data_IF_237797223753
#
_entry.id   IF_237797223753
#
_cell.length_a   1.000
_cell.length_b   1.000
_cell.length_c   1.000
_cell.angle_alpha   90.00
_cell.angle_beta   90.00
_cell.angle_gamma   90.00
#
_symmetry.space_group_name_H-M   'P 1'
#
loop_
_entity.id
_entity.type
_entity.pdbx_description
1 polymer ?
#
# COMPACT_ATOMS: atom_id res chain seq x y z
N UNK A 1 11.79 -87.84 -7.84
CA UNK A 1 12.76 -88.54 -6.36
C UNK A 1 13.89 -87.32 -6.02
N UNK A 2 13.87 -86.75 -4.70
CA UNK A 2 15.21 -85.90 -3.92
C UNK A 2 15.22 -84.30 -4.87
N UNK A 3 14.96 -83.58 -4.11
CA UNK A 3 15.76 -83.14 -2.19
C UNK A 3 16.83 -82.47 -2.24
N UNK A 4 16.53 -81.17 -1.54
CA UNK A 4 17.48 -80.34 -0.14
C UNK A 4 18.04 -78.92 -1.32
N UNK A 5 17.45 -78.00 -0.88
CA UNK A 5 17.21 -77.19 0.58
C UNK A 5 18.93 -77.13 0.59
N UNK A 6 19.34 -75.51 0.85
CA UNK A 6 20.76 -75.53 1.81
C UNK A 6 20.00 -73.37 2.48
N UNK A 7 20.49 -73.44 3.32
CA UNK A 7 19.47 -72.28 4.02
C UNK A 7 20.25 -71.09 4.04
N UNK A 8 19.95 -70.05 4.61
CA UNK A 8 20.51 -68.28 4.79
C UNK A 8 21.41 -68.24 5.61
N UNK A 9 21.77 -66.98 6.13
CA UNK A 9 21.74 -66.30 6.49
C UNK A 9 22.57 -64.69 6.07
N UNK A 10 22.30 -63.47 6.70
CA UNK A 10 22.42 -62.31 7.12
C UNK A 10 22.76 -61.19 5.71
N UNK A 11 22.13 -59.54 5.58
CA UNK A 11 21.96 -59.10 6.78
C UNK A 11 21.82 -57.31 6.24
N UNK A 12 20.36 -56.98 6.79
CA UNK A 12 19.84 -55.19 6.18
C UNK A 12 21.17 -54.82 5.25
N UNK A 13 20.57 -53.86 4.42
CA UNK A 13 20.00 -52.36 5.03
C UNK A 13 19.38 -52.16 4.42
N UNK A 14 18.15 -51.35 4.99
CA UNK A 14 17.24 -50.14 4.62
C UNK A 14 17.78 -48.96 3.57
N UNK A 15 16.87 -48.71 2.48
CA UNK A 15 16.30 -47.43 2.48
C UNK A 15 14.96 -47.36 1.07
N UNK A 16 14.09 -47.08 1.52
CA UNK A 16 12.58 -47.30 0.98
C UNK A 16 12.43 -45.36 0.51
N UNK A 17 12.18 -45.30 -1.24
CA UNK A 17 11.68 -44.28 -2.06
C UNK A 17 10.55 -44.79 -2.57
N UNK A 18 9.08 -44.86 -2.17
CA UNK A 18 7.99 -45.00 -3.08
C UNK A 18 7.90 -44.17 -4.16
N UNK A 19 7.63 -44.62 -5.13
CA UNK A 19 6.57 -43.76 -5.85
C UNK A 19 6.15 -42.49 -6.02
N UNK A 20 7.11 -42.33 -6.96
CA UNK A 20 6.30 -40.83 -7.53
C UNK A 20 5.39 -40.76 -8.33
N UNK A 21 3.92 -40.09 -7.05
CA UNK A 21 3.04 -39.36 -7.41
C UNK A 21 3.23 -38.41 -8.09
N UNK A 22 2.68 -37.72 -9.41
CA UNK A 22 1.98 -36.73 -10.16
C UNK A 22 1.46 -35.78 -9.17
N UNK A 23 2.09 -34.65 -8.12
CA UNK A 23 1.29 -34.08 -8.13
C UNK A 23 0.33 -33.06 -8.84
N UNK A 24 -0.94 -32.95 -8.36
CA UNK A 24 -2.24 -32.29 -9.14
C UNK A 24 -1.24 -30.52 -9.48
N UNK A 25 -1.55 -30.10 -10.61
CA UNK A 25 -1.62 -28.92 -10.57
C UNK A 25 -2.71 -28.62 -9.89
N UNK A 26 -2.75 -27.39 -9.12
CA UNK A 26 -4.21 -26.68 -8.71
C UNK A 26 -5.40 -26.64 -9.23
N UNK A 27 -6.44 -26.66 -9.45
CA UNK A 27 -7.68 -26.74 -10.39
C UNK A 27 -7.69 -24.98 -9.75
N UNK A 28 -8.17 -24.07 -10.99
CA UNK A 28 -8.91 -22.79 -11.58
C UNK A 28 -10.16 -22.60 -10.75
N UNK A 29 -10.26 -21.25 -9.91
CA UNK A 29 -11.37 -21.11 -9.53
C UNK A 29 -12.13 -21.54 -7.75
N UNK A 30 -11.19 -20.88 -6.86
CA UNK A 30 -12.09 -20.34 -5.95
C UNK A 30 -11.44 -19.27 -5.31
N UNK A 31 -11.98 -17.97 -5.08
CA UNK A 31 -11.43 -17.07 -4.46
C UNK A 31 -11.29 -17.77 -3.22
N UNK A 32 -9.60 -17.44 -3.37
CA UNK A 32 -8.95 -18.10 -2.11
C UNK A 32 -8.97 -17.00 -0.86
N UNK A 33 -10.00 -17.82 0.08
CA UNK A 33 -10.31 -17.08 1.28
C UNK A 33 -8.73 -16.03 1.84
N UNK A 34 -9.68 -14.91 1.87
CA UNK A 34 -8.55 -14.10 2.35
C UNK A 34 -7.27 -14.40 3.67
N UNK A 35 -6.54 -13.97 3.36
CA UNK A 35 -5.49 -15.45 4.40
C UNK A 35 -4.28 -14.54 4.60
N UNK A 36 -4.48 -13.00 5.23
CA UNK A 36 -3.39 -12.23 5.58
C UNK A 36 -2.44 -13.58 6.65
N UNK A 37 -0.90 -13.24 6.94
CA UNK A 37 -0.61 -13.80 8.07
C UNK A 37 -1.18 -13.68 9.47
N UNK A 38 -0.99 -12.10 9.50
CA UNK A 38 -1.40 -12.36 11.10
C UNK A 38 -2.20 -10.64 10.84
N UNK A 39 -3.30 -10.01 11.40
CA UNK A 39 -4.33 -9.27 11.66
C UNK A 39 -3.52 -7.94 11.40
N UNK A 40 -3.93 -6.73 9.98
CA UNK A 40 -3.64 -5.69 9.98
C UNK A 40 -4.24 -4.71 9.86
N UNK A 41 -4.09 -3.40 10.17
CA UNK A 41 -4.77 -2.58 9.45
C UNK A 41 -4.63 -1.64 8.29
N UNK A 42 -5.40 -1.55 7.51
CA UNK A 42 -4.76 -0.42 5.97
C UNK A 42 -5.96 0.94 6.11
N UNK A 43 -4.67 2.01 5.71
CA UNK A 43 -5.48 3.14 6.25
C UNK A 43 -5.49 3.83 4.71
N UNK A 44 -6.70 3.93 4.37
CA UNK A 44 -7.06 4.54 3.23
C UNK A 44 -6.25 6.31 3.06
N UNK A 45 -6.23 6.76 1.41
CA UNK A 45 -5.69 8.54 1.52
C UNK A 45 -6.18 9.41 2.43
N UNK A 46 -5.10 9.82 2.66
CA UNK A 46 -5.01 10.90 3.99
C UNK A 46 -5.33 12.42 3.33
N UNK A 47 -4.55 12.91 2.52
CA UNK A 47 -4.56 13.93 1.51
C UNK A 47 -4.60 15.10 2.57
N UNK A 48 -3.57 15.26 3.55
CA UNK A 48 -3.19 16.38 4.47
C UNK A 48 -4.25 16.26 5.33
N UNK A 49 -5.21 15.45 5.93
CA UNK A 49 -6.45 15.28 6.68
C UNK A 49 -5.49 14.86 7.97
N UNK A 50 -4.67 15.56 8.54
CA UNK A 50 -3.88 15.00 10.14
C UNK A 50 -4.93 15.13 11.02
N UNK A 51 -5.79 16.25 11.48
CA UNK A 51 -7.09 15.52 11.92
C UNK A 51 -7.72 14.77 11.87
N UNK A 52 -8.36 13.82 10.59
CA UNK A 52 -8.93 12.66 10.70
C UNK A 52 -8.33 11.77 10.93
N UNK A 53 -6.52 11.63 10.30
CA UNK A 53 -6.01 10.34 10.74
C UNK A 53 -5.77 10.17 12.57
N UNK A 54 -5.48 11.50 12.76
CA UNK A 54 -5.36 10.93 14.36
C UNK A 54 -6.67 10.58 15.19
N UNK A 55 -8.15 11.18 14.71
CA UNK A 55 -9.21 10.56 14.91
C UNK A 55 -9.24 9.14 14.81
N UNK A 56 -8.77 8.64 13.55
CA UNK A 56 -9.15 7.75 13.18
C UNK A 56 -8.02 6.40 14.23
N UNK A 57 -6.96 6.46 14.59
CA UNK A 57 -5.80 6.51 15.41
C UNK A 57 -6.36 6.13 16.68
N UNK A 58 -7.14 6.88 16.92
CA UNK A 58 -7.77 6.54 18.64
C UNK A 58 -8.99 5.78 18.16
N UNK A 59 -9.65 5.67 17.36
CA UNK A 59 -10.94 4.70 17.61
C UNK A 59 -10.35 3.27 17.03
N UNK A 60 -9.21 2.99 16.32
CA UNK A 60 -8.66 1.74 15.77
C UNK A 60 -7.93 0.93 17.42
N UNK A 61 -7.16 1.99 18.38
CA UNK A 61 -7.19 1.22 19.52
C UNK A 61 -7.97 0.45 20.37
N UNK A 62 -9.13 0.38 20.28
CA UNK A 62 -10.20 -0.39 20.45
C UNK A 62 -10.61 -1.79 19.52
N UNK A 63 -10.93 -0.65 18.32
CA UNK A 63 -11.19 -1.74 17.24
C UNK A 63 -9.91 -2.72 16.46
N UNK A 64 -9.25 -2.09 16.50
CA UNK A 64 -8.00 -3.23 15.86
C UNK A 64 -6.63 -3.67 17.18
N UNK A 65 -7.36 -3.79 18.23
CA UNK A 65 -6.39 -4.65 19.35
C UNK A 65 -5.18 -5.82 18.84
N UNK A 66 -5.84 -6.13 17.65
CA UNK A 66 -5.43 -7.59 17.66
C UNK A 66 -4.32 -7.35 16.45
N UNK A 67 -4.51 -6.37 15.43
CA UNK A 67 -4.02 -5.87 14.29
C UNK A 67 -2.31 -5.55 14.90
N UNK A 68 -1.28 -6.46 14.48
CA UNK A 68 0.19 -6.36 14.40
C UNK A 68 0.86 -5.16 13.38
N UNK A 69 0.14 -4.72 12.47
CA UNK A 69 0.68 -3.73 11.41
C UNK A 69 -0.68 -2.77 10.97
N UNK A 70 -0.02 -1.51 11.29
CA UNK A 70 -0.51 -0.53 10.28
C UNK A 70 0.16 -0.14 9.48
N UNK A 71 -0.76 0.00 8.16
CA UNK A 71 -0.49 0.21 6.48
C UNK A 71 -1.42 1.73 5.88
N UNK A 72 -0.13 2.54 5.93
CA UNK A 72 -0.80 3.60 5.37
C UNK A 72 -0.64 3.38 3.80
N UNK A 73 -1.90 3.20 2.62
CA UNK A 73 -1.92 3.15 1.18
C UNK A 73 -1.06 4.17 0.60
N UNK A 74 -0.82 5.56 0.75
CA UNK A 74 -0.10 6.80 0.22
C UNK A 74 -1.00 7.68 0.22
N UNK A 75 -0.65 8.97 -0.70
CA UNK A 75 -1.48 10.01 -0.76
C UNK A 75 -1.51 10.96 0.31
N UNK A 76 -0.67 11.06 1.13
CA UNK A 76 -0.21 11.81 2.62
C UNK A 76 -0.69 13.22 2.00
N UNK A 77 0.28 13.77 1.02
CA UNK A 77 0.04 15.41 0.54
C UNK A 77 -0.90 15.63 -0.21
N UNK A 78 -0.97 16.96 -0.35
CA UNK A 78 -2.11 17.59 -1.61
C UNK A 78 -3.57 17.87 -1.17
N UNK A 79 -3.96 18.79 -1.48
CA UNK A 79 -5.74 18.45 -1.49
C UNK A 79 -6.23 19.36 0.25
N UNK A 80 -6.06 18.48 1.22
CA UNK A 80 -6.10 19.25 2.47
C UNK A 80 -5.20 20.23 3.00
N UNK A 81 -5.35 20.82 4.26
CA UNK A 81 -4.13 21.86 4.47
C UNK A 81 -3.33 21.45 5.41
N UNK A 82 -3.39 20.15 6.02
CA UNK A 82 -2.26 19.95 6.97
C UNK A 82 -1.21 18.67 6.35
N UNK A 83 -0.64 18.72 5.05
CA UNK A 83 0.24 18.06 4.65
C UNK A 83 1.43 18.08 5.46
N UNK A 84 1.92 19.25 6.27
CA UNK A 84 3.34 19.51 6.65
C UNK A 84 3.08 18.60 8.26
N UNK A 85 2.42 18.91 8.97
CA UNK A 85 2.07 17.96 10.07
C UNK A 85 1.30 16.76 10.19
N UNK A 86 1.06 16.00 9.15
CA UNK A 86 0.58 14.65 8.58
C UNK A 86 2.23 14.18 8.73
N UNK A 87 2.92 14.70 7.37
CA UNK A 87 3.85 14.22 7.20
C UNK A 87 5.26 13.70 8.50
N UNK A 88 5.13 14.65 9.28
CA UNK A 88 5.35 14.68 10.84
C UNK A 88 5.39 13.80 11.45
N UNK A 89 3.63 13.71 11.60
CA UNK A 89 2.90 12.74 12.76
C UNK A 89 3.68 11.02 11.95
N UNK A 90 3.16 10.73 10.77
CA UNK A 90 4.16 9.90 9.84
C UNK A 90 5.26 8.97 10.02
N UNK A 91 6.06 10.46 10.11
CA UNK A 91 7.57 9.91 10.67
C UNK A 91 7.95 9.53 11.80
N UNK A 92 6.98 10.50 12.49
CA UNK A 92 7.00 9.88 14.37
C UNK A 92 6.56 8.93 14.52
N UNK A 93 5.62 8.49 13.94
CA UNK A 93 4.73 6.95 14.12
C UNK A 93 5.95 5.99 14.08
N UNK A 94 6.54 6.19 12.60
CA UNK A 94 7.13 5.09 12.05
C UNK A 94 8.69 5.09 12.83
N UNK A 95 9.35 5.96 13.30
CA UNK A 95 10.35 6.20 14.28
C UNK A 95 9.79 5.66 15.78
N UNK A 96 8.67 5.59 16.24
CA UNK A 96 8.47 5.04 17.48
C UNK A 96 8.21 3.49 17.73
N UNK A 97 7.35 3.22 16.65
CA UNK A 97 6.69 1.68 15.85
C UNK A 97 7.61 1.12 15.41
N UNK A 98 8.48 1.48 14.40
CA UNK A 98 9.21 1.08 13.15
C UNK A 98 8.58 0.62 12.14
N UNK A 99 9.84 0.07 10.90
CA UNK A 99 8.82 0.35 10.00
C UNK A 99 8.29 -1.05 9.73
N UNK A 100 8.30 -2.65 10.36
CA UNK A 100 7.68 -3.56 10.35
C UNK A 100 6.33 -3.26 10.75
N UNK A 101 6.13 -2.40 11.70
CA UNK A 101 4.58 -2.21 12.48
C UNK A 101 4.22 -0.93 12.61
N UNK A 102 4.74 -0.34 11.58
CA UNK A 102 3.45 0.91 10.95
C UNK A 102 4.65 1.27 9.53
N UNK A 103 3.59 0.72 8.45
CA UNK A 103 4.09 1.18 7.30
C UNK A 103 3.38 1.95 6.52
N UNK A 104 4.21 2.95 5.63
CA UNK A 104 3.99 4.13 4.88
C UNK A 104 4.38 3.30 3.19
N UNK A 105 3.07 3.58 2.39
CA UNK A 105 3.42 3.12 1.09
C UNK A 105 3.17 4.62 0.67
N UNK A 106 4.07 4.66 -0.67
CA UNK A 106 4.22 6.23 -1.94
C UNK A 106 2.83 5.70 -2.65
N UNK A 107 2.47 6.82 -2.20
CA UNK A 107 0.92 7.29 -3.33
C UNK A 107 1.50 7.33 -4.81
N UNK A 108 0.67 8.13 -5.42
CA UNK A 108 0.66 8.92 -6.77
C UNK A 108 0.97 10.14 -6.64
N UNK A 109 0.28 11.13 -5.26
CA UNK A 109 1.10 12.36 -4.95
C UNK A 109 2.12 12.73 -4.66
N UNK A 110 2.44 11.67 -3.53
CA UNK A 110 4.22 11.67 -3.24
C UNK A 110 5.13 11.74 -4.69
N UNK A 111 4.80 10.98 -5.47
CA UNK A 111 5.17 10.86 -6.85
C UNK A 111 5.59 12.20 -7.98
N UNK A 112 4.16 12.82 -8.04
CA UNK A 112 4.20 14.28 -8.30
C UNK A 112 4.83 15.67 -7.71
N UNK A 113 4.75 14.92 -6.60
CA UNK A 113 5.51 16.20 -5.45
C UNK A 113 7.18 15.89 -5.62
N UNK A 114 7.59 15.03 -6.18
CA UNK A 114 8.88 14.29 -5.86
C UNK A 114 9.53 14.47 -7.59
N UNK A 115 8.59 14.65 -8.82
CA UNK A 115 8.29 14.94 -9.87
C UNK A 115 8.95 16.32 -9.88
N UNK A 116 8.18 17.21 -9.09
CA UNK A 116 8.31 19.05 -8.74
C UNK A 116 9.16 18.77 -8.37
N UNK A 117 10.40 18.66 -7.64
CA UNK A 117 11.59 18.42 -6.90
C UNK A 117 12.65 18.39 -7.88
N UNK A 118 12.43 17.50 -8.64
CA UNK A 118 13.35 16.88 -9.48
C UNK A 118 13.02 17.74 -10.82
N UNK A 119 12.57 17.80 -11.03
CA UNK A 119 11.83 19.30 -12.61
C UNK A 119 10.69 19.55 -12.12
N UNK A 120 11.16 21.28 -12.41
CA UNK A 120 10.18 22.27 -10.99
C UNK A 120 9.49 22.32 -12.65
N UNK A 121 9.81 22.94 -13.66
CA UNK A 121 9.18 23.74 -14.59
C UNK A 121 8.05 22.72 -15.48
N UNK A 122 9.01 21.25 -15.64
CA UNK A 122 8.24 20.22 -16.35
C UNK A 122 6.75 19.87 -16.00
N UNK A 123 7.46 19.15 -14.64
CA UNK A 123 6.08 18.36 -13.51
C UNK A 123 5.26 19.57 -12.77
N UNK A 124 5.94 20.71 -12.28
CA UNK A 124 5.43 21.65 -11.35
C UNK A 124 4.17 21.83 -11.69
N UNK A 125 3.52 22.14 -12.71
CA UNK A 125 2.57 22.78 -13.42
C UNK A 125 1.09 21.31 -12.80
N UNK A 126 1.83 20.22 -13.77
CA UNK A 126 0.84 18.80 -13.07
C UNK A 126 0.28 18.59 -11.23
N UNK A 127 1.23 18.92 -10.86
CA UNK A 127 1.25 18.54 -9.44
C UNK A 127 0.01 19.41 -8.88
N UNK A 128 0.55 20.97 -8.76
CA UNK A 128 -0.32 21.90 -8.41
C UNK A 128 -1.62 21.92 -8.78
N UNK A 129 -2.11 22.06 -10.00
CA UNK A 129 -3.11 21.47 -10.93
C UNK A 129 -3.65 20.36 -9.58
N UNK A 130 -3.28 19.15 -9.57
CA UNK A 130 -3.92 18.46 -8.31
C UNK A 130 -3.76 18.80 -7.23
N UNK A 131 -3.43 19.65 -6.79
CA UNK A 131 -3.52 19.79 -4.96
C UNK A 131 -1.79 20.71 -4.38
N UNK A 132 -1.18 20.39 -5.17
CA UNK A 132 0.21 20.32 -4.44
C UNK A 132 -0.02 22.25 -4.24
N UNK A 133 -0.85 22.95 -4.26
CA UNK A 133 -1.13 24.29 -3.57
C UNK A 133 -1.36 24.45 -2.43
N UNK A 134 -2.18 23.71 -1.77
CA UNK A 134 -2.49 23.28 -0.07
C UNK A 134 -1.14 22.57 0.26
N UNK A 135 -0.29 21.77 -0.36
CA UNK A 135 0.90 21.23 -0.04
C UNK A 135 1.78 22.38 0.29
N UNK A 136 2.28 23.18 -0.55
CA UNK A 136 3.05 24.50 -0.61
C UNK A 136 2.47 25.43 0.55
N UNK A 137 1.04 25.35 0.37
CA UNK A 137 0.62 26.63 1.72
C UNK A 137 1.17 25.85 2.90
N UNK A 138 0.62 24.14 3.43
CA UNK A 138 0.80 23.98 4.66
C UNK A 138 2.66 24.04 4.88
N UNK A 139 3.57 23.74 4.00
CA UNK A 139 5.29 24.17 4.28
C UNK A 139 5.18 25.83 4.06
N UNK A 140 4.40 26.65 4.35
CA UNK A 140 4.42 28.29 4.16
C UNK A 140 4.98 28.23 3.25
N UNK A 141 5.07 27.68 1.98
CA UNK A 141 5.54 28.31 1.21
C UNK A 141 4.98 28.47 -0.33
N UNK A 142 5.52 30.42 -0.42
CA UNK A 142 5.06 30.61 -1.66
C UNK A 142 4.69 30.09 -3.31
N UNK A 143 3.64 29.77 -3.73
CA UNK A 143 2.99 29.49 -4.61
C UNK A 143 3.88 29.92 -6.09
N UNK A 144 4.34 29.48 -7.64
CA UNK A 144 4.40 30.03 -8.26
C UNK A 144 4.03 31.39 -8.80
N UNK A 145 4.30 32.53 -9.17
CA UNK A 145 2.99 33.95 -9.48
C UNK A 145 3.08 33.74 -10.63
N UNK A 146 3.82 33.30 -11.78
CA UNK A 146 3.77 33.50 -13.44
C UNK A 146 4.31 31.51 -13.39
N UNK A 147 4.00 31.94 -14.91
CA UNK A 147 4.50 30.45 -15.66
C UNK A 147 5.98 30.57 -16.01
N UNK A 148 6.63 31.38 -15.83
CA UNK A 148 8.19 31.73 -16.09
C UNK A 148 9.09 30.26 -15.05
N UNK A 149 10.13 30.03 -15.80
CA UNK A 149 10.54 28.81 -15.37
C UNK A 149 11.77 28.91 -13.72
N UNK A 150 12.39 30.80 -13.83
CA UNK A 150 12.50 31.07 -12.34
C UNK A 150 11.31 31.08 -11.51
N UNK A 151 10.54 31.44 -11.74
CA UNK A 151 9.38 30.90 -10.36
C UNK A 151 9.06 29.63 -10.00
N UNK A 152 8.95 28.73 -10.62
CA UNK A 152 9.26 27.52 -10.48
C UNK A 152 10.55 26.88 -9.76
N UNK A 153 11.61 27.32 -10.09
CA UNK A 153 12.82 27.05 -9.62
C UNK A 153 12.70 27.64 -7.81
N UNK A 154 12.37 29.07 -7.89
CA UNK A 154 12.32 29.44 -6.97
C UNK A 154 11.37 29.48 -5.72
N UNK A 155 10.16 28.78 -6.20
CA UNK A 155 9.30 27.86 -5.57
C UNK A 155 9.58 26.61 -4.85
N UNK A 156 10.53 25.59 -6.14
CA UNK A 156 11.31 24.53 -5.54
C UNK A 156 12.33 24.66 -4.43
N UNK A 157 13.38 25.65 -4.44
CA UNK A 157 14.20 25.58 -3.50
C UNK A 157 14.04 25.96 -2.19
N UNK A 158 12.54 27.20 -2.31
CA UNK A 158 11.94 27.01 -1.00
C UNK A 158 11.24 26.32 -0.26
N UNK A 159 10.64 25.10 -1.21
CA UNK A 159 9.74 24.34 -1.13
C UNK A 159 10.82 22.93 -0.18
N UNK A 160 12.11 22.89 -1.02
CA UNK A 160 13.24 21.98 -0.52
C UNK A 160 13.55 22.12 0.66
N UNK A 161 13.68 22.82 1.18
CA UNK A 161 14.60 23.61 2.18
C UNK A 161 13.68 23.63 3.15
N UNK A 162 12.37 23.93 3.25
CA UNK A 162 11.37 23.30 4.40
C UNK A 162 10.78 22.17 4.35
N UNK A 163 10.93 21.34 3.50
CA UNK A 163 10.54 19.86 3.38
C UNK A 163 11.65 19.24 4.29
N UNK A 164 12.93 19.83 4.12
CA UNK A 164 14.31 19.06 4.54
C UNK A 164 14.54 17.70 4.15
N UNK A 165 16.11 17.57 3.91
CA UNK A 165 16.46 16.35 3.28
C UNK A 165 16.06 15.15 3.66
N UNK A 166 15.80 15.04 5.13
CA UNK A 166 15.52 13.87 6.04
C UNK A 166 13.99 13.46 5.54
N UNK A 167 13.13 14.60 5.51
CA UNK A 167 11.47 14.04 4.92
C UNK A 167 11.64 13.56 3.12
N UNK A 168 12.08 14.30 2.93
CA UNK A 168 12.40 14.26 1.30
C UNK A 168 13.00 12.52 1.20
N UNK A 169 14.34 11.88 1.63
CA UNK A 169 14.90 11.12 1.86
C UNK A 169 13.80 9.94 1.85
N UNK A 170 13.15 10.27 3.17
CA UNK A 170 12.01 9.31 3.74
C UNK A 170 11.12 8.77 2.67
N UNK A 171 10.30 10.15 1.76
CA UNK A 171 9.22 9.80 0.59
C UNK A 171 10.02 9.10 -0.26
N UNK A 172 11.00 9.30 -0.63
CA UNK A 172 12.03 8.50 -2.36
C UNK A 172 12.03 7.42 -1.17
N UNK A 173 12.51 7.11 -0.16
CA UNK A 173 12.09 5.60 -0.02
C UNK A 173 11.03 4.77 0.37
N UNK A 174 9.75 5.39 0.13
CA UNK A 174 8.54 5.12 0.41
C UNK A 174 8.24 3.15 -0.30
N UNK A 175 8.27 2.75 -0.02
CA UNK A 175 7.80 1.22 -0.65
C UNK A 175 6.34 1.49 -1.58
N UNK A 176 6.25 0.38 -2.85
CA UNK A 176 4.99 1.00 -3.57
C UNK A 176 4.21 -0.37 -3.34
N UNK A 177 4.78 -1.18 -2.21
CA UNK A 177 3.56 -2.84 -2.30
C UNK A 177 4.11 -2.93 -0.79
N UNK A 178 3.11 -3.98 0.13
CA UNK A 178 3.03 -4.14 1.51
C UNK A 178 2.61 -5.69 0.78
N UNK A 179 3.35 -6.43 1.67
CA UNK A 179 2.63 -7.96 1.42
C UNK A 179 2.54 -8.80 2.85
N UNK A 180 1.26 -9.63 3.09
CA UNK A 180 1.64 -10.19 3.91
C UNK A 180 0.14 -11.65 3.45
N UNK A 181 0.40 -12.88 3.99
CA UNK A 181 0.00 -14.50 3.11
C UNK A 181 -0.68 -13.93 1.57
N UNK A 182 -1.84 -14.01 1.52
CA UNK A 182 -2.33 -13.90 -0.01
C UNK A 182 -2.91 -12.45 0.09
N UNK A 183 -1.98 -11.61 0.73
CA UNK A 183 -2.97 -10.18 0.59
C UNK A 183 -1.19 -9.25 -0.27
N UNK A 184 -2.09 -8.14 -0.63
CA UNK A 184 -0.86 -6.63 -0.83
C UNK A 184 -1.70 -6.05 -1.12
N UNK A 185 -0.72 -5.08 -0.38
CA UNK A 185 -1.64 -3.53 -0.16
C UNK A 185 -0.96 -2.81 -0.94
N UNK A 186 -1.48 -1.92 -2.23
CA UNK A 186 -0.62 -0.99 -2.97
C UNK A 186 -1.35 0.14 -3.13
N UNK A 187 -1.14 1.37 -3.77
CA UNK A 187 -1.44 2.24 -3.51
C UNK A 187 -2.85 2.44 -4.48
N UNK A 188 -2.89 2.32 -5.51
CA UNK A 188 -4.18 2.58 -6.70
C UNK A 188 -4.75 1.50 -7.73
N UNK A 189 -3.91 0.37 -7.05
CA UNK A 189 -4.17 -1.11 -7.28
C UNK A 189 -3.33 -2.30 -8.49
N UNK A 190 -3.15 -2.87 -9.13
CA UNK A 190 -2.65 -4.07 -9.44
C UNK A 190 -3.07 -4.55 -10.80
N UNK A 191 -2.00 -4.82 -12.24
CA UNK A 191 -2.57 -5.51 -13.42
C UNK A 191 -3.27 -7.00 -13.13
N UNK A 192 -4.26 -7.17 -13.02
CA UNK A 192 -4.80 -8.22 -12.57
C UNK A 192 -4.27 -10.10 -13.59
N UNK A 193 -3.36 -9.50 -14.76
CA UNK A 193 -2.87 -10.73 -15.41
C UNK A 193 -1.57 -10.43 -15.19
N UNK A 194 -0.70 -9.70 -14.96
CA UNK A 194 0.74 -10.01 -14.25
C UNK A 194 0.42 -10.78 -12.71
N UNK A 195 1.96 -11.41 -12.43
CA UNK A 195 2.06 -11.68 -11.14
C UNK A 195 2.17 -10.70 -10.24
N UNK A 196 1.28 -10.99 -8.97
CA UNK A 196 1.92 -9.17 -8.12
C UNK A 196 3.14 -9.01 -8.00
N UNK A 197 3.93 -10.05 -7.91
CA UNK A 197 5.78 -9.87 -7.37
C UNK A 197 6.05 -9.06 -8.80
N UNK A 198 5.86 -8.92 -9.88
CA UNK A 198 6.04 -8.54 -11.08
C UNK A 198 4.98 -7.24 -11.69
N UNK A 199 4.67 -6.08 -10.60
CA UNK A 199 4.01 -5.25 -11.56
C UNK A 199 4.65 -4.16 -11.70
N UNK A 200 4.37 -3.65 -12.91
CA UNK A 200 4.94 -2.50 -12.83
C UNK A 200 4.57 -1.20 -11.60
N UNK A 201 5.88 -0.93 -11.64
CA UNK A 201 5.65 0.61 -10.12
C UNK A 201 4.47 1.31 -10.63
N UNK A 202 4.03 1.92 -11.93
CA UNK A 202 3.34 2.99 -12.39
C UNK A 202 2.02 2.58 -12.42
N UNK A 203 1.65 1.18 -12.84
CA UNK A 203 0.53 0.46 -12.15
C UNK A 203 -0.01 0.93 -10.45
N UNK A 204 0.90 0.12 -10.27
CA UNK A 204 0.89 0.47 -8.53
C UNK A 204 0.52 1.93 -7.74
N UNK A 205 0.98 2.97 -8.60
CA UNK A 205 0.77 4.28 -8.42
C UNK A 205 -0.37 4.89 -8.84
N UNK A 206 -0.91 4.72 -10.20
CA UNK A 206 -1.54 4.97 -11.40
C UNK A 206 -3.02 4.33 -11.24
N UNK A 207 -2.70 3.08 -11.14
CA UNK A 207 -4.15 1.79 -11.86
C UNK A 207 -3.75 1.31 -12.49
N UNK A 208 -4.96 0.43 -12.96
CA UNK A 208 -4.87 -0.23 -14.25
C UNK A 208 -6.06 -0.37 -14.53
N UNK A 209 -6.99 0.34 -15.85
CA UNK A 209 -7.70 -0.15 -16.10
C UNK A 209 -8.75 -1.54 -16.02
N UNK A 210 -8.31 -2.22 -16.22
CA UNK A 210 -8.87 -3.76 -16.23
C UNK A 210 -9.40 -3.63 -14.70
N UNK A 211 -8.36 -3.52 -13.70
CA UNK A 211 -8.50 -3.76 -12.09
C UNK A 211 -9.68 -3.86 -12.22
N UNK A 212 -10.66 -3.48 -11.65
CA UNK A 212 -12.27 -3.05 -11.43
C UNK A 212 -12.53 -4.28 -11.78
N UNK A 213 -12.73 -4.14 -13.03
CA UNK A 213 -13.53 -5.07 -14.18
C UNK A 213 -12.92 -6.54 -14.09
N UNK A 214 -11.94 -7.10 -13.83
CA UNK A 214 -10.94 -8.07 -14.09
C UNK A 214 -10.48 -8.36 -12.88
N UNK A 215 -10.85 -10.09 -12.40
CA UNK A 215 -10.32 -10.32 -11.15
C UNK A 215 -8.80 -10.91 -11.25
N UNK A 216 -8.10 -10.82 -10.50
CA UNK A 216 -6.96 -11.79 -10.23
C UNK A 216 -7.27 -13.40 -10.23
N UNK A 217 -6.42 -14.22 -10.81
CA UNK A 217 -6.37 -16.02 -10.59
C UNK A 217 -5.42 -16.51 -10.08
N UNK A 218 -4.79 -15.75 -9.31
CA UNK A 218 -3.68 -16.19 -8.43
C UNK A 218 -4.20 -16.16 -7.04
N UNK A 219 -5.27 -15.70 -6.91
CA UNK A 219 -5.79 -15.94 -5.14
C UNK A 219 -5.08 -14.59 -4.43
N UNK A 220 -4.60 -13.39 -4.96
CA UNK A 220 -4.27 -12.45 -3.94
C UNK A 220 -5.00 -11.53 -3.70
N UNK A 221 -5.63 -10.89 -2.83
CA UNK A 221 -6.79 -9.77 -2.55
C UNK A 221 -5.44 -8.77 -2.67
N UNK A 222 -6.40 -8.11 -2.93
CA UNK A 222 -5.56 -6.41 -3.47
C UNK A 222 -6.61 -5.45 -2.58
N UNK A 223 -5.74 -4.69 -1.59
CA UNK A 223 -6.29 -3.81 -0.57
C UNK A 223 -5.96 -2.45 -1.20
N UNK A 224 -6.39 -1.45 -1.67
CA UNK A 224 -6.14 -0.13 -2.35
C UNK A 224 -6.78 1.20 -1.88
N UNK A 225 -6.34 2.28 -1.91
CA UNK A 225 -6.90 3.38 -2.26
C UNK A 225 -7.33 4.15 -3.71
N UNK A 226 -6.67 5.43 -3.35
CA UNK A 226 -6.87 6.11 -5.02
C UNK A 226 -8.16 6.65 -5.45
N UNK A 227 -9.20 5.69 -5.69
CA UNK A 227 -10.53 5.31 -6.33
C UNK A 227 -11.43 5.75 -4.91
N UNK A 228 -11.82 7.29 -4.94
CA UNK A 228 -12.65 7.47 -3.82
C UNK A 228 -14.18 6.31 -4.05
N UNK A 229 -14.62 5.64 -3.18
CA UNK A 229 -15.79 4.88 -3.12
C UNK A 229 -16.60 5.55 -1.66
N UNK A 230 -18.07 5.72 -1.82
CA UNK A 230 -19.02 6.08 -0.90
C UNK A 230 -19.11 5.06 0.36
N UNK A 231 -19.18 3.64 -0.53
CA UNK A 231 -19.55 2.34 0.21
C UNK A 231 -18.53 1.50 0.44
N UNK A 232 -17.28 1.35 1.03
CA UNK A 232 -15.93 0.48 0.81
C UNK A 232 -16.60 -0.95 0.90
N UNK A 233 -16.31 -2.10 -0.05
CA UNK A 233 -17.01 -3.15 0.59
C UNK A 233 -15.69 -4.35 -0.09
N UNK A 234 -15.60 -5.26 0.70
CA UNK A 234 -14.04 -6.43 0.52
C UNK A 234 -14.81 -7.00 -0.79
N UNK A 235 -14.72 -7.35 -1.74
CA UNK A 235 -15.62 -8.06 -3.10
C UNK A 235 -14.54 -7.87 -3.90
N UNK A 236 -14.43 -9.62 -4.51
CA UNK A 236 -14.09 -10.25 -5.48
C UNK A 236 -12.23 -10.30 -5.73
N UNK A 237 -11.61 -10.20 -4.61
CA UNK A 237 -10.25 -9.87 -4.06
C UNK A 237 -9.87 -8.14 -4.40
N UNK A 238 -10.51 -7.64 -3.90
CA UNK A 238 -10.40 -6.54 -3.12
C UNK A 238 -11.16 -5.59 -2.35
N UNK A 239 -10.10 -4.65 -1.85
CA UNK A 239 -10.49 -4.33 -0.45
C UNK A 239 -9.85 -3.17 -0.64
N UNK A 240 -11.58 -1.90 -1.14
CA UNK A 240 -10.90 -0.49 -1.47
C UNK A 240 -10.97 0.22 0.16
N UNK A 241 -10.22 1.04 0.04
CA UNK A 241 -9.79 1.80 1.58
C UNK A 241 -10.22 3.36 1.69
N UNK A 242 -9.96 3.93 0.17
CA UNK A 242 -10.14 5.41 0.00
C UNK A 242 -11.62 5.67 -0.18
N UNK A 243 -12.19 6.50 1.03
CA UNK A 243 -13.58 7.22 1.12
C UNK A 243 -13.09 8.63 0.74
N UNK A 244 -12.18 9.16 0.32
CA UNK A 244 -12.30 10.91 -0.16
C UNK A 244 -12.24 11.46 1.28
N UNK A 245 -11.20 11.69 2.04
CA UNK A 245 -10.83 11.69 3.45
C UNK A 245 -10.98 13.49 3.23
N UNK A 246 -10.29 13.94 2.25
CA UNK A 246 -10.17 15.78 1.89
C UNK A 246 -11.75 16.11 1.58
N UNK A 247 -12.35 15.37 0.75
CA UNK A 247 -13.59 15.47 0.44
C UNK A 247 -14.83 15.71 1.34
N UNK A 248 -14.76 14.50 1.96
CA UNK A 248 -15.95 13.56 2.74
C UNK A 248 -16.19 14.26 4.08
N UNK A 249 -14.60 14.45 4.45
CA UNK A 249 -14.94 14.73 5.88
C UNK A 249 -14.74 13.27 6.33
N UNK A 250 -14.56 11.61 5.87
CA UNK A 250 -14.23 10.74 6.49
C UNK A 250 -12.99 9.84 5.75
N UNK A 251 -12.32 9.81 7.01
CA UNK A 251 -11.51 8.33 6.89
C UNK A 251 -11.32 7.03 7.26
N UNK A 252 -11.05 6.39 6.16
CA UNK A 252 -11.26 4.69 6.29
C UNK A 252 -10.11 3.93 7.00
N UNK A 253 -10.01 3.06 7.84
CA UNK A 253 -9.30 2.28 8.04
C UNK A 253 -10.00 0.33 8.07
N UNK A 254 -9.08 0.03 7.12
CA UNK A 254 -10.20 -1.93 6.74
C UNK A 254 -9.16 -2.18 7.74
N UNK A 255 -10.14 -2.88 8.92
CA UNK A 255 -9.04 -4.09 9.81
C UNK A 255 -9.34 -5.12 9.33
N UNK A 256 -8.00 -6.20 8.43
CA UNK A 256 -8.18 -7.01 7.77
C UNK A 256 -7.77 -8.64 8.54
N UNK A 257 -8.66 -9.74 8.70
CA UNK A 257 -7.98 -10.61 9.38
C UNK A 257 -8.41 -11.98 8.27
N UNK A 258 -7.63 -12.93 8.67
CA UNK A 258 -8.19 -14.34 7.55
C UNK A 258 -9.84 -14.59 7.79
N UNK A 259 -10.43 -14.43 6.41
CA UNK A 259 -12.06 -14.42 6.43
C UNK A 259 -12.79 -13.43 6.38
N UNK A 260 -12.17 -11.99 6.88
CA UNK A 260 -13.08 -10.88 7.25
C UNK A 260 -12.26 -9.65 6.71
N UNK A 261 -12.97 -8.83 6.25
CA UNK A 261 -12.63 -7.18 6.75
C UNK A 261 -13.75 -6.58 7.44
N UNK A 262 -13.51 -5.51 8.57
CA UNK A 262 -14.18 -4.60 9.24
C UNK A 262 -13.72 -3.48 8.79
N UNK A 263 -14.54 -2.47 8.30
CA UNK A 263 -14.14 -0.87 8.22
C UNK A 263 -14.43 0.15 9.29
N UNK A 264 -13.52 1.05 10.05
CA UNK A 264 -13.17 1.90 10.91
C UNK A 264 -13.92 3.30 10.45
N UNK A 265 -14.41 4.11 10.59
CA UNK A 265 -14.40 5.03 9.93
C UNK A 265 -14.15 6.30 11.16
N UNK A 266 -13.79 7.50 10.78
CA UNK A 266 -13.60 8.99 11.63
C UNK A 266 -15.18 9.22 11.39
#
# INVERSE_FOLDING_TARGET
MNRHLGHTPQTDYLSVMRLFSWGRSPKPDDLSTLAPDAPFVAIGDLHGCDHLFARLLTKLESAAAEADTLVCVGDYVDRGEDSAPLLDRLRGLQADLGEDRFVCLRGNHEEMMLGFLDDPVGLGPRWVRNGGLQTLSSFRCPAPTESSPESWETTRDRFAAALGSEAETWLRGLPTMWRTGNVAVVHAGADPLAPIEAQPEDVLLWGHPDFESRRRKDGVWVVHGHTITTDPRAAGGRIPTDTGAYATGRLTGAVVKPGSVEYVHT
#
